data_IF_709588220792
#
_entry.id   IF_709588220792
#
_cell.length_a   1.000
_cell.length_b   1.000
_cell.length_c   1.000
_cell.angle_alpha   90.00
_cell.angle_beta   90.00
_cell.angle_gamma   90.00
#
_symmetry.space_group_name_H-M   'P 1'
#
loop_
_entity.id
_entity.type
_entity.pdbx_description
1 polymer ?
#
# COMPACT_ATOMS: atom_id res chain seq x y z
N UNK A 1 -22.77 -10.48 10.18
CA UNK A 1 -21.52 -10.01 10.93
C UNK A 1 -20.93 -9.91 9.84
N UNK A 2 -20.28 -10.98 8.58
CA UNK A 2 -19.18 -10.93 8.16
C UNK A 2 -18.99 -9.89 6.94
N UNK A 3 -20.35 -8.97 6.45
CA UNK A 3 -20.38 -7.56 5.85
C UNK A 3 -19.47 -6.79 7.03
N UNK A 4 -19.66 -6.60 7.85
CA UNK A 4 -19.02 -5.63 8.97
C UNK A 4 -17.69 -5.44 8.84
N UNK A 5 -17.29 -6.96 8.60
CA UNK A 5 -15.84 -7.18 9.29
C UNK A 5 -15.14 -6.95 7.76
N UNK A 6 -15.68 -7.49 6.78
CA UNK A 6 -14.99 -6.82 5.56
C UNK A 6 -14.99 -5.37 5.51
N UNK A 7 -16.45 -4.69 6.03
CA UNK A 7 -15.74 -3.33 5.79
C UNK A 7 -14.69 -2.62 6.46
N UNK A 8 -14.33 -3.06 8.26
CA UNK A 8 -14.09 -2.90 8.53
C UNK A 8 -12.11 -3.21 8.37
N UNK A 9 -12.19 -4.70 7.64
CA UNK A 9 -10.81 -4.53 6.61
C UNK A 9 -10.28 -3.89 6.37
N UNK A 10 -11.52 -3.61 5.13
CA UNK A 10 -11.32 -2.39 3.87
C UNK A 10 -10.77 -0.96 4.63
N UNK A 11 -11.76 -0.26 5.47
CA UNK A 11 -11.23 0.85 6.36
C UNK A 11 -9.61 0.85 7.30
N UNK A 12 -9.59 -0.27 7.94
CA UNK A 12 -8.24 -0.60 8.38
C UNK A 12 -7.24 -0.02 7.21
N UNK A 13 -7.44 -1.27 6.29
CA UNK A 13 -6.41 -1.05 5.03
C UNK A 13 -5.86 -0.18 4.11
N UNK A 14 -7.26 0.70 3.97
CA UNK A 14 -7.35 1.85 2.86
C UNK A 14 -6.59 3.43 4.19
N UNK A 15 -7.01 3.26 5.36
CA UNK A 15 -6.61 4.00 5.98
C UNK A 15 -5.37 3.84 6.43
N UNK A 16 -4.37 2.90 6.44
CA UNK A 16 -3.41 2.51 6.22
C UNK A 16 -2.63 2.97 5.11
N UNK A 17 -2.76 2.31 3.77
CA UNK A 17 -2.81 2.58 2.63
C UNK A 17 -2.71 4.16 2.17
N UNK A 18 -3.63 4.90 2.65
CA UNK A 18 -3.62 6.77 2.62
C UNK A 18 -2.84 7.09 3.48
N UNK A 19 -2.48 6.56 4.81
CA UNK A 19 -1.22 7.13 5.65
C UNK A 19 0.49 7.16 4.82
N UNK A 20 0.38 6.20 4.67
CA UNK A 20 1.62 5.44 3.96
C UNK A 20 1.84 6.50 2.43
N UNK A 21 0.31 6.37 1.85
CA UNK A 21 0.30 7.00 0.39
C UNK A 21 0.75 8.17 -0.10
N UNK A 22 0.44 9.33 1.54
CA UNK A 22 0.54 10.75 1.54
C UNK A 22 2.17 10.75 1.45
N UNK A 23 2.94 10.19 2.20
CA UNK A 23 4.14 10.33 2.02
C UNK A 23 4.68 10.03 0.52
N UNK A 24 3.94 9.59 -0.14
CA UNK A 24 4.48 8.89 -1.79
C UNK A 24 4.15 9.70 -2.33
N UNK A 25 2.76 10.35 -2.36
CA UNK A 25 2.32 11.43 -3.16
C UNK A 25 3.65 13.22 -3.03
N UNK A 26 3.37 13.26 -1.90
CA UNK A 26 4.51 14.24 -1.51
C UNK A 26 6.11 14.34 -1.62
N UNK A 27 6.72 13.17 -1.87
CA UNK A 27 8.07 12.77 -2.87
C UNK A 27 7.83 12.77 -4.26
N UNK A 28 6.67 12.79 -4.85
CA UNK A 28 6.43 12.25 -6.09
C UNK A 28 6.77 10.96 -6.64
N UNK A 29 6.74 9.89 -5.93
CA UNK A 29 6.87 8.47 -5.32
C UNK A 29 6.00 7.08 -6.01
N UNK A 30 4.93 8.27 -7.15
CA UNK A 30 3.62 7.37 -7.01
C UNK A 30 3.90 5.71 -7.81
N UNK A 31 5.39 5.66 -8.77
CA UNK A 31 5.40 4.35 -9.08
C UNK A 31 5.91 3.78 -8.16
N UNK A 32 6.34 4.21 -7.08
CA UNK A 32 6.96 2.94 -6.21
C UNK A 32 5.57 1.97 -6.09
N UNK A 33 4.47 2.60 -5.52
CA UNK A 33 3.26 1.66 -5.51
C UNK A 33 2.85 0.42 -6.15
N UNK A 34 3.41 0.80 -7.61
CA UNK A 34 3.41 -0.37 -8.65
C UNK A 34 4.13 -1.21 -8.85
N UNK A 35 5.95 -0.43 -8.38
CA UNK A 35 7.06 -1.10 -8.53
C UNK A 35 6.64 -2.54 -7.51
N UNK A 36 6.67 -1.60 -6.30
CA UNK A 36 6.70 -2.73 -5.08
C UNK A 36 5.24 -3.76 -5.46
N UNK A 37 4.01 -3.40 -6.11
CA UNK A 37 3.43 -4.28 -6.30
C UNK A 37 3.61 -5.72 -7.24
N UNK A 38 4.56 -5.53 -8.07
CA UNK A 38 4.75 -6.66 -9.03
C UNK A 38 6.29 -7.17 -8.33
N UNK A 39 7.51 -6.63 -7.93
CA UNK A 39 8.60 -7.03 -7.33
C UNK A 39 8.42 -8.21 -6.20
N UNK A 40 7.10 -7.48 -5.03
CA UNK A 40 7.02 -8.80 -3.42
C UNK A 40 6.79 -9.96 -4.58
N UNK A 41 6.31 -10.20 -5.77
CA UNK A 41 5.86 -12.00 -6.57
C UNK A 41 6.94 -12.63 -6.83
N UNK A 42 8.44 -11.93 -6.64
CA UNK A 42 9.34 -12.70 -6.79
C UNK A 42 10.20 -13.09 -5.15
N UNK A 43 9.77 -12.44 -4.41
CA UNK A 43 9.94 -12.29 -2.93
C UNK A 43 8.95 -13.55 -2.60
N UNK A 44 7.76 -13.82 -3.18
CA UNK A 44 6.55 -14.65 -2.62
C UNK A 44 7.71 -16.14 -3.34
N UNK A 45 7.14 -16.10 -4.51
CA UNK A 45 8.16 -17.61 -5.29
C UNK A 45 9.50 -18.11 -4.60
N UNK A 46 10.23 -16.73 -4.36
CA UNK A 46 11.48 -17.22 -3.51
C UNK A 46 10.97 -17.81 -2.12
N UNK A 47 10.65 -17.54 -1.43
CA UNK A 47 9.77 -17.99 -0.24
C UNK A 47 9.06 -19.17 -0.47
N UNK A 48 8.43 -19.80 -1.47
CA UNK A 48 7.76 -20.74 -2.22
C UNK A 48 8.91 -21.76 -1.86
N UNK A 49 9.88 -21.43 -3.05
CA UNK A 49 10.89 -22.56 -3.50
C UNK A 49 11.59 -22.89 -2.18
N UNK A 50 11.38 -22.17 -1.01
CA UNK A 50 12.00 -22.57 0.52
C UNK A 50 11.12 -23.16 1.50
N UNK A 51 9.86 -23.43 1.26
CA UNK A 51 9.12 -23.25 1.95
C UNK A 51 8.21 -24.76 1.82
N UNK A 52 8.29 -24.35 0.44
CA UNK A 52 7.45 -25.86 -0.39
C UNK A 52 5.81 -26.42 -0.12
N UNK A 53 5.48 -24.71 0.67
CA UNK A 53 4.14 -24.73 1.14
C UNK A 53 3.70 -23.35 0.67
N UNK A 54 2.53 -22.97 0.41
CA UNK A 54 1.64 -22.01 0.17
C UNK A 54 1.48 -21.47 1.43
N UNK A 55 0.86 -21.92 2.45
CA UNK A 55 0.94 -21.50 4.04
C UNK A 55 1.64 -21.18 4.24
N UNK A 56 2.75 -21.08 4.27
CA UNK A 56 4.31 -20.97 5.18
C UNK A 56 4.37 -19.25 5.33
N UNK A 57 4.62 -18.96 6.53
CA UNK A 57 4.47 -17.03 6.57
C UNK A 57 5.61 -16.88 5.49
N UNK A 58 6.91 -18.05 5.40
CA UNK A 58 7.92 -17.39 4.45
C UNK A 58 7.85 -16.82 3.38
N UNK A 59 6.31 -17.20 3.06
CA UNK A 59 6.37 -16.29 1.63
C UNK A 59 5.96 -14.56 1.85
N UNK A 60 4.88 -14.25 3.18
CA UNK A 60 4.88 -13.14 3.51
C UNK A 60 6.29 -12.32 3.86
N UNK A 61 6.98 -12.98 4.50
CA UNK A 61 8.50 -12.32 4.75
C UNK A 61 9.25 -12.43 3.66
N UNK A 62 9.34 -13.53 2.52
CA UNK A 62 10.23 -13.55 1.55
C UNK A 62 9.69 -11.67 0.48
N UNK A 63 8.04 -11.70 0.34
CA UNK A 63 7.57 -10.83 -0.18
C UNK A 63 7.80 -9.10 0.66
N UNK A 64 8.18 -9.49 2.15
CA UNK A 64 8.04 -7.84 2.62
C UNK A 64 9.97 -7.54 2.54
N UNK A 65 10.86 -8.78 2.21
CA UNK A 65 11.83 -8.85 2.64
C UNK A 65 12.68 -8.21 0.62
N UNK A 66 11.83 -9.17 0.01
CA UNK A 66 12.10 -8.24 -1.74
C UNK A 66 11.60 -6.85 -2.06
N UNK A 67 10.39 -6.67 -0.86
CA UNK A 67 9.91 -4.85 -1.30
C UNK A 67 10.84 -4.09 -0.85
N UNK A 68 11.47 -4.37 0.23
CA UNK A 68 12.75 -4.12 0.82
C UNK A 68 13.47 -3.56 -0.07
N UNK A 69 14.25 -4.67 -0.21
CA UNK A 69 15.15 -4.60 -1.50
C UNK A 69 14.84 -4.27 -2.52
N UNK A 70 14.01 -4.01 -3.07
CA UNK A 70 13.10 -3.04 -4.50
C UNK A 70 13.58 -1.95 -4.32
N UNK A 71 13.18 -1.21 -2.89
CA UNK A 71 13.30 -0.05 -3.00
C UNK A 71 15.00 0.50 -2.15
N UNK A 72 15.54 -0.25 -1.89
CA UNK A 72 16.74 -0.11 -1.82
C UNK A 72 17.43 0.12 -3.05
N UNK A 73 16.93 -1.09 -4.06
CA UNK A 73 17.88 -0.92 -5.36
C UNK A 73 17.59 0.57 -5.96
N UNK A 74 16.24 0.35 -5.96
CA UNK A 74 15.84 1.94 -6.65
C UNK A 74 16.51 2.90 -6.39
N UNK A 75 17.10 3.21 -4.76
CA UNK A 75 17.54 4.53 -4.23
C UNK A 75 18.94 4.42 -4.70
N UNK A 76 19.61 3.08 -5.00
CA UNK A 76 21.05 2.85 -5.43
C UNK A 76 21.49 3.08 -6.41
N UNK A 77 20.15 3.10 -7.82
CA UNK A 77 20.29 3.06 -9.35
C UNK A 77 20.20 4.40 -9.57
N UNK A 78 19.49 5.25 -8.68
CA UNK A 78 19.16 6.69 -8.41
C UNK A 78 20.13 6.96 -8.79
N UNK A 79 20.92 7.98 -10.24
CA UNK A 79 21.60 9.16 -10.19
C UNK A 79 21.00 9.97 -10.77
N UNK A 80 22.10 11.28 -10.89
CA UNK A 80 21.84 12.54 -11.58
C UNK A 80 21.60 12.57 -13.14
N UNK A 81 21.94 11.45 -13.37
CA UNK A 81 21.84 11.07 -14.93
C UNK A 81 19.88 9.67 -15.21
N UNK A 82 20.12 9.19 -14.55
CA UNK A 82 18.60 8.06 -14.61
C UNK A 82 17.78 8.84 -13.03
N UNK A 83 16.71 9.41 -13.93
CA UNK A 83 15.09 9.79 -13.22
C UNK A 83 14.89 8.48 -12.48
N UNK A 84 14.28 8.93 -11.36
CA UNK A 84 13.77 7.67 -10.06
C UNK A 84 12.85 6.97 -10.95
N UNK A 85 11.66 7.72 -11.61
CA UNK A 85 10.79 7.10 -12.45
C UNK A 85 11.55 5.83 -13.10
N UNK A 86 12.65 6.13 -13.90
CA UNK A 86 12.68 5.33 -14.95
C UNK A 86 13.75 4.06 -14.22
N UNK A 87 14.57 4.36 -13.11
CA UNK A 87 14.91 3.32 -11.95
C UNK A 87 13.88 2.21 -11.65
N UNK A 88 12.84 2.79 -11.24
CA UNK A 88 11.93 2.39 -10.67
C UNK A 88 11.31 1.10 -12.18
N UNK A 89 10.97 1.71 -13.13
CA UNK A 89 10.10 1.20 -13.94
C UNK A 89 11.31 -0.21 -14.74
N UNK A 90 12.71 0.05 -14.64
CA UNK A 90 13.76 -0.79 -14.67
C UNK A 90 13.77 -2.06 -13.66
N UNK A 91 13.50 -1.93 -12.86
CA UNK A 91 14.08 -2.97 -11.61
C UNK A 91 12.79 -3.68 -11.29
N UNK A 92 11.05 -2.91 -11.25
CA UNK A 92 10.58 -3.82 -10.95
C UNK A 92 9.95 -4.62 -12.49
N UNK A 93 9.82 -4.40 -13.60
CA UNK A 93 10.08 -5.33 -14.84
C UNK A 93 11.32 -6.23 -14.86
N UNK A 94 12.49 -6.05 -14.11
CA UNK A 94 13.30 -6.90 -14.26
C UNK A 94 12.58 -8.14 -13.54
N UNK A 95 13.10 -7.88 -11.82
CA UNK A 95 11.89 -8.43 -10.99
C UNK A 95 10.78 -9.05 -11.13
N UNK A 96 9.77 -8.36 -11.89
CA UNK A 96 8.61 -9.42 -12.26
C UNK A 96 9.02 -10.36 -13.70
N UNK A 97 9.64 -9.89 -14.75
CA UNK A 97 9.93 -10.90 -15.89
C UNK A 97 10.87 -12.11 -14.28
N UNK A 98 11.84 -12.05 -13.96
CA UNK A 98 12.65 -12.75 -13.09
C UNK A 98 11.57 -13.81 -12.26
N UNK A 99 10.44 -13.45 -11.72
CA UNK A 99 9.49 -14.15 -11.32
C UNK A 99 8.55 -14.94 -12.10
N UNK A 100 8.27 -14.30 -13.04
CA UNK A 100 7.18 -15.25 -14.11
C UNK A 100 8.26 -16.56 -14.73
N UNK A 101 9.62 -16.18 -15.05
CA UNK A 101 10.41 -17.06 -15.39
C UNK A 101 10.76 -17.96 -14.38
N UNK A 102 11.08 -18.00 -13.02
CA UNK A 102 11.30 -18.94 -12.11
C UNK A 102 9.26 -19.73 -12.18
N UNK A 103 8.45 -19.19 -11.91
CA UNK A 103 7.70 -20.18 -11.72
C UNK A 103 7.08 -20.95 -13.08
N UNK A 104 7.63 -20.14 -14.24
CA UNK A 104 7.09 -21.09 -15.65
C UNK A 104 7.91 -22.28 -15.35
N UNK A 105 9.10 -22.19 -15.06
CA UNK A 105 10.60 -23.52 -15.33
C UNK A 105 10.31 -24.31 -14.21
N UNK A 106 9.77 -23.95 -12.77
CA UNK A 106 9.99 -24.47 -11.58
C UNK A 106 8.64 -24.59 -10.95
N UNK A 107 7.42 -23.75 -11.06
CA UNK A 107 6.16 -23.90 -9.99
C UNK A 107 5.02 -24.23 -10.79
N UNK A 108 5.36 -24.87 -12.55
CA UNK A 108 4.05 -25.32 -13.63
C UNK A 108 3.19 -26.27 -13.43
N UNK A 109 3.22 -27.18 -12.38
CA UNK A 109 2.49 -27.85 -11.48
C UNK A 109 1.27 -27.48 -10.25
N UNK A 110 2.21 -26.24 -10.17
CA UNK A 110 1.82 -25.76 -8.38
C UNK A 110 0.84 -24.29 -9.54
N UNK A 111 -0.73 -24.78 -9.17
CA UNK A 111 -1.21 -23.78 -9.22
C UNK A 111 -0.76 -22.49 -8.22
N UNK A 112 -0.16 -21.52 -8.40
CA UNK A 112 0.26 -20.26 -7.87
C UNK A 112 -0.42 -19.30 -8.86
N UNK A 113 -1.55 -19.39 -8.24
CA UNK A 113 -2.98 -18.57 -9.12
C UNK A 113 -2.33 -17.53 -8.81
N UNK A 114 -1.86 -17.05 -9.89
CA UNK A 114 -1.09 -15.41 -9.61
C UNK A 114 -2.11 -14.49 -10.10
N UNK A 115 -3.51 -14.69 -10.56
CA UNK A 115 -4.76 -14.27 -10.50
C UNK A 115 -5.45 -14.20 -8.89
N UNK A 116 -4.92 -15.05 -8.32
CA UNK A 116 -6.04 -15.22 -6.43
C UNK A 116 -4.78 -14.27 -5.88
N UNK A 117 -3.43 -14.20 -5.96
CA UNK A 117 -2.14 -13.09 -5.57
C UNK A 117 -2.76 -11.89 -5.67
N UNK A 118 -2.56 -11.59 -6.97
CA UNK A 118 -3.19 -10.01 -7.54
C UNK A 118 -4.60 -9.49 -7.37
N UNK A 119 -5.55 -10.68 -8.02
CA UNK A 119 -6.74 -10.12 -7.23
C UNK A 119 -7.67 -9.67 -6.27
N UNK A 120 -6.88 -10.37 -4.66
CA UNK A 120 -7.11 -10.58 -3.68
C UNK A 120 -8.33 -10.35 -3.32
N UNK A 121 -9.38 -11.48 -3.51
CA UNK A 121 -10.89 -11.25 -2.69
C UNK A 121 -10.93 -11.16 -1.29
N UNK A 122 -11.47 -8.97 -1.11
CA UNK A 122 -12.01 -9.08 0.82
C UNK A 122 -12.95 -9.98 1.04
N UNK A 123 -13.75 -10.52 0.34
CA UNK A 123 -14.74 -11.59 0.84
C UNK A 123 -14.30 -12.68 1.49
N UNK A 124 -13.71 -13.19 0.89
CA UNK A 124 -12.51 -14.46 1.68
C UNK A 124 -11.76 -14.21 2.72
N UNK A 125 -11.37 -12.68 3.10
CA UNK A 125 -10.43 -12.70 4.09
C UNK A 125 -11.28 -12.70 5.61
N UNK A 126 -12.54 -12.81 6.10
CA UNK A 126 -13.23 -13.16 7.31
C UNK A 126 -12.95 -14.22 7.47
N UNK A 127 -12.53 -15.53 6.55
CA UNK A 127 -12.70 -17.32 6.40
C UNK A 127 -11.39 -17.73 7.53
N UNK A 128 -10.62 -16.85 7.45
CA UNK A 128 -9.10 -17.63 8.26
C UNK A 128 -9.72 -16.38 9.69
N UNK A 129 -9.55 -17.24 10.76
CA UNK A 129 -9.66 -16.66 12.13
C UNK A 129 -8.78 -16.89 13.18
N UNK A 130 -8.84 -15.87 14.11
CA UNK A 130 -8.23 -16.15 15.42
C UNK A 130 -8.98 -15.78 16.26
N UNK A 131 -8.62 -16.83 16.91
CA UNK A 131 -9.39 -16.93 19.08
C UNK A 131 -8.70 -16.37 19.68
N UNK A 132 -8.49 -14.59 19.90
CA UNK A 132 -8.45 -13.82 20.68
C UNK A 132 -9.05 -13.55 21.70
N UNK A 133 -8.49 -13.99 22.98
CA UNK A 133 -9.74 -13.79 24.25
C UNK A 133 -11.11 -13.79 24.06
N UNK A 134 -11.25 -15.17 23.53
CA UNK A 134 -12.66 -16.06 23.22
C UNK A 134 -13.71 -15.26 22.44
N UNK A 135 -12.62 -13.82 21.46
CA UNK A 135 -13.66 -13.19 20.15
C UNK A 135 -13.23 -13.87 18.96
N UNK A 136 -13.78 -14.72 18.21
CA UNK A 136 -13.02 -14.93 16.94
C UNK A 136 -13.51 -14.14 15.92
N UNK A 137 -11.83 -13.58 15.98
CA UNK A 137 -11.93 -11.94 14.66
C UNK A 137 -10.85 -12.66 13.46
N UNK A 138 -11.47 -12.17 12.47
CA UNK A 138 -10.31 -12.41 11.15
C UNK A 138 -8.93 -12.07 11.39
N UNK A 139 -8.45 -13.05 10.80
CA UNK A 139 -6.73 -12.57 11.13
C UNK A 139 -6.54 -11.51 10.16
N UNK A 140 -7.36 -11.10 8.95
CA UNK A 140 -7.06 -10.07 8.25
C UNK A 140 -7.34 -8.81 8.72
N UNK A 141 -8.62 -8.46 9.68
CA UNK A 141 -8.60 -7.53 10.42
C UNK A 141 -7.50 -7.56 11.86
N UNK A 142 -6.73 -8.38 12.22
CA UNK A 142 -6.16 -8.52 13.13
C UNK A 142 -4.79 -7.41 12.69
N UNK A 143 -4.09 -8.08 11.36
CA UNK A 143 -3.23 -7.53 10.79
C UNK A 143 -3.48 -6.01 10.22
N UNK A 144 -4.81 -5.85 9.86
CA UNK A 144 -4.55 -4.32 9.35
C UNK A 144 -4.86 -3.22 10.54
N UNK A 145 -5.26 -3.64 11.14
CA UNK A 145 -5.12 -3.10 12.80
C UNK A 145 -4.12 -2.81 13.58
N UNK A 146 -3.37 -3.90 13.51
CA UNK A 146 -2.19 -3.53 14.10
C UNK A 146 -1.13 -3.10 13.32
N UNK A 147 -1.33 -2.87 12.17
CA UNK A 147 -0.73 -2.20 11.05
C UNK A 147 -0.88 -0.92 11.10
N UNK A 148 -1.92 -0.04 11.06
CA UNK A 148 -3.22 0.62 11.00
C UNK A 148 -2.25 1.44 12.41
N UNK A 149 -2.26 0.94 13.48
CA UNK A 149 -1.43 1.53 14.48
C UNK A 149 -0.07 1.76 14.76
N UNK A 150 0.82 1.14 14.50
CA UNK A 150 1.98 0.86 14.09
C UNK A 150 2.19 2.09 13.35
N UNK A 151 1.70 2.38 12.04
CA UNK A 151 2.05 3.52 11.43
C UNK A 151 1.31 4.43 12.13
N UNK A 152 0.73 5.02 12.97
CA UNK A 152 -0.52 6.00 13.63
C UNK A 152 0.81 6.31 14.81
N UNK A 153 1.62 5.48 15.14
CA UNK A 153 2.15 5.86 16.11
C UNK A 153 3.65 6.25 15.61
N UNK A 154 3.55 5.42 14.41
CA UNK A 154 5.43 5.98 14.17
C UNK A 154 4.97 7.99 13.21
N UNK A 155 3.94 7.87 12.67
CA UNK A 155 3.63 9.33 12.36
C UNK A 155 3.67 10.11 13.27
N UNK A 156 3.13 9.52 14.61
CA UNK A 156 2.77 10.51 15.53
C UNK A 156 4.19 10.90 16.58
N UNK A 157 5.06 10.02 16.85
CA UNK A 157 6.09 10.18 17.36
C UNK A 157 7.01 11.06 16.32
N UNK A 158 6.92 10.99 15.56
CA UNK A 158 8.14 11.45 14.19
C UNK A 158 7.09 12.92 13.56
N UNK A 159 6.23 13.33 13.75
CA UNK A 159 5.85 13.84 13.17
C UNK A 159 5.89 15.25 12.50
N UNK A 160 6.72 15.92 13.51
CA UNK A 160 8.02 17.00 12.84
C UNK A 160 9.02 16.60 12.05
N UNK A 161 9.48 16.05 12.42
CA UNK A 161 10.89 15.80 11.92
C UNK A 161 10.42 14.74 10.24
N UNK A 162 9.07 14.18 10.29
CA UNK A 162 8.34 14.16 9.13
C UNK A 162 8.12 15.39 8.15
N UNK A 163 7.43 15.82 8.53
CA UNK A 163 6.73 17.31 8.00
C UNK A 163 8.39 17.82 7.48
N UNK A 164 9.45 17.78 8.50
CA UNK A 164 10.73 18.76 7.84
C UNK A 164 10.92 18.14 6.97
N UNK A 165 11.39 16.86 7.23
CA UNK A 165 11.60 15.83 6.10
C UNK A 165 11.26 16.12 4.44
N UNK A 166 9.89 15.79 4.93
CA UNK A 166 9.13 15.75 3.44
C UNK A 166 9.13 16.90 1.94
N UNK A 167 9.37 18.39 3.55
CA UNK A 167 9.02 19.70 2.55
C UNK A 167 10.67 19.88 1.94
N UNK A 168 11.30 19.91 3.21
CA UNK A 168 12.73 20.14 2.54
C UNK A 168 14.03 19.12 3.40
N UNK A 169 14.53 17.81 2.52
CA UNK A 169 15.39 17.19 2.93
C UNK A 169 17.02 18.15 3.60
N UNK A 170 17.59 18.62 3.05
CA UNK A 170 18.78 19.64 3.35
C UNK A 170 18.33 20.30 4.65
N UNK A 171 17.81 21.03 5.47
CA UNK A 171 17.04 22.03 6.11
C UNK A 171 16.80 20.74 7.27
N UNK A 172 16.17 19.24 7.01
CA UNK A 172 16.28 18.53 7.91
C UNK A 172 17.54 18.25 8.83
N UNK A 173 18.60 17.92 7.73
CA UNK A 173 19.68 17.26 7.82
C UNK A 173 20.36 18.75 8.82
N UNK A 174 20.30 19.83 9.06
CA UNK A 174 20.96 20.82 8.91
C UNK A 174 20.05 21.73 10.63
N UNK A 175 18.72 20.75 11.14
CA UNK A 175 18.39 21.05 12.39
C UNK A 175 18.95 19.49 13.14
N UNK A 176 19.59 18.47 12.51
CA UNK A 176 19.92 17.59 12.93
C UNK A 176 19.36 15.93 13.18
N UNK A 177 18.31 16.09 12.21
CA UNK A 177 17.51 15.14 12.15
C UNK A 177 18.22 14.34 11.37
N UNK A 178 18.04 12.72 12.03
CA UNK A 178 18.47 11.62 11.61
C UNK A 178 18.14 11.22 10.20
N UNK A 179 17.59 12.59 9.07
CA UNK A 179 17.13 11.96 7.81
C UNK A 179 17.26 10.50 7.48
N UNK A 180 18.49 9.70 6.99
CA UNK A 180 18.61 8.24 6.62
C UNK A 180 17.49 7.33 7.36
N UNK A 181 17.82 7.00 9.18
CA UNK A 181 17.12 6.58 9.79
C UNK A 181 15.80 6.41 9.60
N UNK A 182 14.84 8.54 9.47
CA UNK A 182 13.59 8.14 8.83
C UNK A 182 13.41 7.84 7.52
N UNK A 183 13.98 7.52 6.80
CA UNK A 183 14.20 7.61 5.36
C UNK A 183 14.00 5.83 5.05
N UNK A 184 15.10 5.04 5.67
CA UNK A 184 14.76 3.61 5.79
C UNK A 184 13.61 3.21 6.63
N UNK A 185 13.23 4.07 7.59
CA UNK A 185 11.66 3.64 8.62
C UNK A 185 10.83 3.84 7.66
N UNK A 186 10.77 4.75 6.85
CA UNK A 186 9.60 5.27 5.19
C UNK A 186 9.28 3.87 4.67
N UNK A 187 10.67 3.48 4.73
CA UNK A 187 10.94 2.51 2.75
C UNK A 187 10.17 1.28 3.51
N UNK A 188 10.94 0.69 4.92
CA UNK A 188 9.99 -0.52 5.62
C UNK A 188 8.81 -0.61 5.72
N UNK A 189 8.48 1.19 6.35
CA UNK A 189 6.77 0.46 6.69
C UNK A 189 5.94 1.41 4.79
N UNK A 190 6.28 1.49 4.20
CA UNK A 190 5.90 1.52 2.57
C UNK A 190 5.77 0.06 2.37
N UNK A 191 6.63 -0.58 2.30
CA UNK A 191 7.01 -2.25 1.95
C UNK A 191 6.45 -3.37 2.85
N UNK A 192 6.01 -3.15 4.14
CA UNK A 192 5.13 -3.87 5.04
C UNK A 192 3.87 -3.49 4.86
N UNK A 193 3.55 -1.81 4.48
CA UNK A 193 1.64 -1.93 4.39
C UNK A 193 1.52 -2.32 2.93
N UNK A 194 2.09 -1.97 1.68
CA UNK A 194 1.87 -2.70 0.36
C UNK A 194 1.49 -4.46 0.82
N UNK A 195 2.53 -4.62 1.06
CA UNK A 195 2.58 -6.55 1.29
C UNK A 195 1.68 -6.79 2.23
N UNK A 196 1.24 -6.00 3.48
CA UNK A 196 0.06 -6.80 3.73
C UNK A 196 -0.97 -6.51 3.64
N UNK A 197 -1.28 -5.35 2.73
CA UNK A 197 -2.25 -4.79 1.92
C UNK A 197 -2.77 -5.96 1.00
N UNK A 198 -2.14 -6.32 -0.10
CA UNK A 198 -2.46 -7.29 -1.10
C UNK A 198 -2.72 -8.75 -0.22
N UNK A 199 -2.92 -9.07 0.58
CA UNK A 199 -2.78 -10.25 0.93
C UNK A 199 -4.47 -9.96 1.11
N UNK A 200 -4.97 -8.61 2.05
CA UNK A 200 -6.25 -8.56 2.12
C UNK A 200 -7.12 -7.87 1.34
N UNK A 201 -6.95 -7.16 -0.10
CA UNK A 201 -7.41 -6.62 -0.68
C UNK A 201 -7.06 -6.67 -2.48
N UNK A 202 -5.95 -7.67 -2.48
CA UNK A 202 -5.40 -7.42 -4.21
C UNK A 202 -4.65 -6.17 -3.88
N UNK A 203 -3.45 -6.25 -5.20
CA UNK A 203 -2.46 -5.99 -5.45
C UNK A 203 -3.26 -4.66 -6.10
N UNK A 204 -3.83 -4.72 -6.95
CA UNK A 204 -4.58 -3.43 -7.92
C UNK A 204 -5.42 -2.51 -7.52
N UNK A 205 -6.10 -3.02 -6.04
CA UNK A 205 -6.87 -2.04 -5.63
C UNK A 205 -6.17 -1.10 -4.40
N UNK A 206 -4.52 -2.39 -3.65
CA UNK A 206 -4.15 -1.54 -3.14
C UNK A 206 -3.55 0.01 -3.74
N UNK A 207 -2.69 -0.52 -4.80
CA UNK A 207 -2.61 1.07 -6.03
C UNK A 207 -2.95 2.17 -5.38
N UNK A 208 -4.58 1.73 -5.99
CA UNK A 208 -5.97 2.84 -5.63
C UNK A 208 -5.65 3.79 -4.23
N UNK A 209 -5.74 2.72 -3.26
CA UNK A 209 -5.49 2.97 -2.08
C UNK A 209 -4.44 3.81 -1.70
N UNK A 210 -3.46 3.46 -1.93
CA UNK A 210 -2.25 4.19 -1.76
C UNK A 210 -2.44 5.85 -2.12
N UNK A 211 -2.71 5.77 -3.55
CA UNK A 211 -2.54 7.08 -4.38
C UNK A 211 -3.93 8.15 -4.42
N UNK A 212 -4.85 7.60 -4.16
CA UNK A 212 -6.08 7.94 -4.66
C UNK A 212 -6.97 9.28 -3.40
N UNK A 213 -6.66 8.80 -1.91
CA UNK A 213 -6.86 9.44 -1.09
C UNK A 213 -6.24 10.86 -1.06
N UNK A 214 -4.44 10.74 -1.40
CA UNK A 214 -4.01 11.85 -0.94
C UNK A 214 -3.88 12.82 -2.20
N UNK A 215 -3.97 12.05 -3.36
CA UNK A 215 -3.93 13.29 -4.78
C UNK A 215 -5.61 13.98 -4.45
N UNK A 216 -6.41 13.12 -3.90
CA UNK A 216 -7.67 13.80 -4.14
C UNK A 216 -7.66 15.23 -2.45
N UNK A 217 -6.98 14.90 -1.68
CA UNK A 217 -6.84 15.59 -0.42
C UNK A 217 -5.53 16.86 -1.50
N UNK A 218 -4.69 16.88 -1.69
CA UNK A 218 -3.55 17.93 -2.37
C UNK A 218 -4.42 19.19 -2.44
N UNK A 219 -4.97 19.23 -3.70
CA UNK A 219 -5.39 20.70 -3.96
C UNK A 219 -6.23 21.32 -2.81
N UNK A 220 -6.48 20.98 -1.28
CA UNK A 220 -7.19 21.53 -0.55
C UNK A 220 -6.66 21.96 0.68
N UNK A 221 -5.33 21.10 0.57
CA UNK A 221 -4.70 21.03 1.73
C UNK A 221 -3.62 22.41 2.12
N UNK A 222 -3.36 23.33 3.11
CA UNK A 222 -2.36 24.27 3.15
C UNK A 222 -0.94 23.78 3.74
N UNK A 223 -1.02 22.89 4.79
CA UNK A 223 -0.33 22.53 5.62
C UNK A 223 -0.48 20.35 6.14
N UNK A 224 0.62 20.08 6.03
CA UNK A 224 1.27 18.76 6.13
C UNK A 224 -0.19 18.32 6.96
N UNK A 225 -0.39 18.42 8.23
CA UNK A 225 -1.29 18.01 9.09
C UNK A 225 -3.07 17.86 8.21
N UNK A 226 -3.13 18.91 7.84
CA UNK A 226 -4.43 19.10 6.84
C UNK A 226 -4.25 17.94 5.83
N UNK A 227 -3.24 18.33 5.26
CA UNK A 227 -3.50 16.86 3.95
C UNK A 227 -3.71 15.54 4.59
N UNK A 228 -2.84 15.40 5.30
CA UNK A 228 -2.57 13.79 6.01
C UNK A 228 -4.53 13.83 6.78
N UNK A 229 -5.22 14.52 7.57
CA UNK A 229 -6.37 14.47 7.88
C UNK A 229 -7.46 13.96 6.59
N UNK A 230 -7.30 15.23 5.70
CA UNK A 230 -8.15 15.11 4.01
C UNK A 230 -8.38 13.78 3.64
N UNK A 231 -6.77 13.49 3.46
CA UNK A 231 -6.39 12.19 2.62
C UNK A 231 -7.02 11.06 4.01
N UNK A 232 -7.34 11.36 4.91
CA UNK A 232 -7.98 10.02 5.85
C UNK A 232 -9.82 10.18 5.62
N UNK A 233 -10.05 11.21 5.53
CA UNK A 233 -11.56 11.23 5.29
C UNK A 233 -11.91 11.01 3.82
N UNK A 234 -10.60 11.28 2.72
CA UNK A 234 -10.78 10.93 1.17
C UNK A 234 -11.19 9.37 1.50
N UNK A 235 -10.16 8.62 2.30
CA UNK A 235 -10.28 7.59 2.00
C UNK A 235 -11.39 6.67 2.72
N UNK A 236 -11.60 7.59 3.70
CA UNK A 236 -12.77 6.70 4.33
C UNK A 236 -14.28 6.87 3.36
N UNK A 237 -13.90 7.76 3.09
CA UNK A 237 -15.28 8.36 1.75
C UNK A 237 -15.50 7.31 0.63
N UNK A 238 -14.66 6.88 -0.19
CA UNK A 238 -13.59 6.49 -1.27
C UNK A 238 -14.49 4.51 -0.54
N UNK A 239 -14.06 4.15 0.65
CA UNK A 239 -14.62 3.25 1.17
C UNK A 239 -16.26 2.79 1.25
N UNK A 240 -16.96 3.56 2.09
CA UNK A 240 -17.55 3.55 2.28
C UNK A 240 -19.18 4.09 1.04
N UNK A 241 -18.05 4.49 0.20
CA UNK A 241 -19.33 4.84 -1.17
C UNK A 241 -19.33 3.68 -2.13
N UNK A 242 -17.76 2.71 -2.00
CA UNK A 242 -17.27 1.67 -2.95
C UNK A 242 -18.15 0.58 -2.45
N UNK A 243 -17.67 0.29 -1.41
CA UNK A 243 -18.44 -0.86 -0.45
C UNK A 243 -19.79 -0.66 -0.55
N UNK A 244 -21.08 0.70 -0.35
CA UNK A 244 -22.55 0.68 -0.69
C UNK A 244 -22.76 0.13 -2.17
N UNK A 245 -21.86 0.67 -2.83
CA UNK A 245 -22.20 0.35 -4.42
C UNK A 245 -22.07 -0.87 -4.98
N UNK A 246 -20.96 -1.56 -3.94
CA UNK A 246 -20.77 -2.73 -4.65
C UNK A 246 -21.70 -3.86 -3.79
N UNK A 247 -22.20 -3.89 -2.65
CA UNK A 247 -23.00 -4.36 -1.95
C UNK A 247 -24.67 -4.05 -2.19
N UNK A 248 -24.55 -3.31 -3.14
CA UNK A 248 -25.68 -3.02 -3.94
C UNK A 248 -26.23 -3.82 -5.10
N UNK A 249 -24.90 -3.86 -6.29
CA UNK A 249 -24.49 -3.94 -7.13
C UNK A 249 -24.28 -5.27 -7.44
N UNK A 250 -23.75 -6.25 -6.52
CA UNK A 250 -22.81 -7.38 -6.30
C UNK A 250 -21.88 -7.36 -7.39
N UNK A 251 -20.87 -6.50 -6.67
CA UNK A 251 -19.62 -6.09 -7.66
C UNK A 251 -18.65 -6.74 -6.54
N UNK A 252 -17.52 -6.87 -7.46
CA UNK A 252 -16.16 -7.16 -6.34
C UNK A 252 -15.87 -6.08 -5.53
N UNK A 253 -15.55 -5.83 -4.52
CA UNK A 253 -15.52 -4.68 -3.51
C UNK A 253 -14.30 -4.16 -3.46
N UNK A 254 -13.31 -4.68 -3.55
CA UNK A 254 -11.81 -4.50 -3.97
C UNK A 254 -11.74 -3.13 -5.75
N UNK A 255 -12.71 -3.72 -6.70
CA UNK A 255 -13.12 -2.64 -7.92
C UNK A 255 -13.40 -1.72 -7.58
N UNK A 256 -14.98 -2.28 -7.19
CA UNK A 256 -15.76 -1.06 -7.10
C UNK A 256 -15.05 0.45 -6.45
N UNK A 257 -14.03 0.00 -4.85
CA UNK A 257 -13.88 0.84 -4.03
C UNK A 257 -12.62 1.95 -4.70
N UNK A 258 -12.30 0.63 -5.80
CA UNK A 258 -10.80 1.65 -6.68
C UNK A 258 -11.67 2.29 -7.69
N UNK A 259 -12.63 2.11 -8.66
CA UNK A 259 -13.64 3.03 -9.05
C UNK A 259 -14.05 4.33 -8.20
N UNK A 260 -14.36 4.06 -7.25
CA UNK A 260 -14.98 5.21 -6.17
C UNK A 260 -13.62 5.83 -6.08
N UNK A 261 -12.52 5.28 -5.97
CA UNK A 261 -11.29 6.35 -5.48
C UNK A 261 -10.52 7.18 -6.73
N UNK A 262 -10.75 6.86 -7.82
CA UNK A 262 -10.75 7.72 -9.37
C UNK A 262 -11.60 8.98 -9.34
N UNK A 263 -12.86 8.20 -9.15
CA UNK A 263 -14.14 9.43 -8.81
C UNK A 263 -14.15 10.49 -8.05
N UNK A 264 -13.33 10.22 -6.94
CA UNK A 264 -13.21 10.91 -5.75
C UNK A 264 -12.17 12.35 -5.78
N UNK A 265 -11.07 11.26 -6.37
CA UNK A 265 -9.96 12.30 -7.29
C UNK A 265 -10.54 13.67 -8.66
N UNK A 266 -11.23 12.79 -9.27
CA UNK A 266 -11.51 13.53 -10.68
C UNK A 266 -12.80 14.47 -9.84
N UNK A 267 -13.52 14.35 -8.83
CA UNK A 267 -14.55 15.19 -8.68
C UNK A 267 -13.73 16.41 -7.41
N UNK A 268 -12.70 16.15 -6.57
CA UNK A 268 -11.88 16.87 -5.80
C UNK A 268 -11.22 17.90 -7.11
N UNK A 269 -10.60 17.70 -8.04
CA UNK A 269 -9.99 18.43 -8.83
C UNK A 269 -11.14 19.17 -9.67
N UNK A 270 -12.11 18.50 -9.67
CA UNK A 270 -12.85 19.82 -10.80
C UNK A 270 -13.41 20.73 -10.21
N UNK A 271 -14.30 20.25 -8.58
CA UNK A 271 -14.43 21.21 -7.63
C UNK A 271 -13.38 22.38 -7.42
N UNK A 272 -12.00 22.07 -7.39
CA UNK A 272 -11.51 23.10 -7.11
C UNK A 272 -10.91 24.07 -8.20
N UNK A 273 -11.30 23.39 -9.32
CA UNK A 273 -10.92 24.46 -10.42
C UNK A 273 -12.17 24.90 -11.07
N UNK A 274 -13.57 24.79 -10.76
CA UNK A 274 -14.77 25.33 -10.81
C UNK A 274 -15.01 26.20 -9.58
N UNK A 275 -14.57 26.54 -8.29
CA UNK A 275 -14.74 27.00 -7.08
C UNK A 275 -13.63 27.86 -6.81
N UNK A 276 -12.71 28.01 -7.85
CA UNK A 276 -11.52 28.60 -8.24
C UNK A 276 -10.91 29.79 -7.12
N UNK A 277 -10.60 28.77 -6.16
CA UNK A 277 -9.24 28.70 -4.68
C UNK A 277 -8.42 28.14 -4.69
#
# INVERSE_FOLDING_TARGET
MQVLEVLLILLAVGSSCGLIGSVLVVRNQAMLADALSHSVLLGIVLGFFVSHSLDSPLLLFGAAVFGLLTVLAIEGLHTRKLAQDAATGLLFTFFFALAVILISLFARNVHLDLDMVLMGEVLFAPLNRLDLFGLSLPLALVKSVGLLLVLLVFFFLNFQALTLYLLDKEQAKLQGIATKRLELGLIFLVSLTTVSSFEAVGSMAVIVFLLAPSMAALPWSKHFCQFLVLGQCCAILMIVLGFGLASWLDLTMSGTCSVMGLLTVCVSFFLKNTLKI
#
